data_IF_484372314571
#
_entry.id   IF_484372314571
#
_cell.length_a   1.000
_cell.length_b   1.000
_cell.length_c   1.000
_cell.angle_alpha   90.00
_cell.angle_beta   90.00
_cell.angle_gamma   90.00
#
_symmetry.space_group_name_H-M   'P 1'
#
loop_
_entity.id
_entity.type
_entity.pdbx_description
1 polymer ?
#
# COMPACT_ATOMS: atom_id res chain seq x y z
N UNK A 1 -20.64 -29.26 -17.29
CA UNK A 1 -21.61 -28.47 -17.97
C UNK A 1 -20.84 -27.40 -17.51
N UNK A 2 -19.64 -26.94 -18.68
CA UNK A 2 -18.75 -25.89 -17.88
C UNK A 2 -19.06 -24.43 -18.79
N UNK A 3 -19.07 -23.52 -17.96
CA UNK A 3 -20.05 -22.33 -18.27
C UNK A 3 -18.74 -21.38 -19.13
N UNK A 4 -19.42 -20.69 -20.13
CA UNK A 4 -18.29 -19.89 -20.90
C UNK A 4 -18.01 -19.31 -19.92
N UNK A 5 -16.60 -18.30 -20.49
CA UNK A 5 -15.84 -17.11 -19.74
C UNK A 5 -16.77 -15.82 -19.66
N UNK A 6 -17.86 -15.35 -20.92
CA UNK A 6 -18.46 -14.23 -20.79
C UNK A 6 -19.77 -14.53 -20.01
N UNK A 7 -20.14 -15.90 -19.35
CA UNK A 7 -21.26 -16.13 -18.48
C UNK A 7 -20.74 -16.24 -17.34
N UNK A 8 -20.04 -16.08 -17.15
CA UNK A 8 -19.21 -16.29 -15.35
C UNK A 8 -19.42 -14.84 -14.92
N UNK A 9 -18.52 -13.88 -16.15
CA UNK A 9 -18.29 -12.51 -15.70
C UNK A 9 -19.88 -11.95 -15.75
N UNK A 10 -20.78 -12.40 -16.72
CA UNK A 10 -22.03 -11.70 -16.36
C UNK A 10 -22.84 -12.20 -15.40
N UNK A 11 -22.39 -13.24 -14.47
CA UNK A 11 -23.04 -13.21 -13.19
C UNK A 11 -22.40 -12.96 -12.44
N UNK A 12 -21.19 -12.88 -12.54
CA UNK A 12 -20.16 -11.99 -11.27
C UNK A 12 -21.06 -10.71 -11.49
N UNK A 13 -21.43 -9.82 -12.63
CA UNK A 13 -21.45 -8.29 -12.32
C UNK A 13 -23.26 -8.38 -12.38
N UNK A 14 -24.00 -9.69 -12.37
CA UNK A 14 -25.41 -9.55 -11.89
C UNK A 14 -25.41 -9.80 -10.44
N UNK A 15 -24.64 -10.57 -9.66
CA UNK A 15 -24.60 -10.67 -8.20
C UNK A 15 -24.35 -9.67 -7.81
N UNK A 16 -23.07 -8.51 -7.95
CA UNK A 16 -22.69 -7.42 -7.73
C UNK A 16 -23.95 -6.45 -7.39
N UNK A 17 -24.88 -6.15 -8.75
CA UNK A 17 -25.85 -5.66 -8.97
C UNK A 17 -26.92 -6.17 -7.68
N UNK A 18 -27.33 -6.84 -7.59
CA UNK A 18 -27.62 -7.48 -6.26
C UNK A 18 -27.79 -6.66 -4.99
N UNK A 19 -26.14 -7.53 -4.72
CA UNK A 19 -25.35 -6.73 -3.08
C UNK A 19 -25.86 -5.66 -3.35
N UNK A 20 -25.66 -4.57 -4.30
CA UNK A 20 -25.48 -2.90 -4.21
C UNK A 20 -26.69 -3.18 -3.36
N UNK A 21 -28.24 -3.21 -4.17
CA UNK A 21 -29.19 -3.22 -3.75
C UNK A 21 -30.22 -3.39 -2.55
N UNK A 22 -28.83 -3.97 -2.13
CA UNK A 22 -29.80 -4.68 -0.44
C UNK A 22 -28.88 -3.66 0.70
N UNK A 23 -27.30 -3.23 0.59
CA UNK A 23 -26.64 -2.79 1.31
C UNK A 23 -27.33 -1.31 2.21
N UNK A 24 -27.69 -1.52 3.65
CA UNK A 24 -27.99 -0.41 3.82
C UNK A 24 -26.95 0.07 4.26
N UNK A 25 -26.80 1.37 4.38
CA UNK A 25 -25.53 2.05 4.93
C UNK A 25 -25.80 2.81 6.43
N UNK A 26 -24.21 2.27 6.81
CA UNK A 26 -24.04 2.10 8.12
C UNK A 26 -23.54 3.67 8.44
N UNK A 27 -23.68 4.13 9.45
CA UNK A 27 -23.15 5.52 9.98
C UNK A 27 -21.56 5.33 10.47
N UNK A 28 -20.96 3.90 9.96
CA UNK A 28 -19.62 4.16 10.16
C UNK A 28 -18.78 4.50 9.55
N UNK A 29 -17.59 5.57 9.26
CA UNK A 29 -16.26 5.66 8.70
C UNK A 29 -15.39 4.40 9.00
N UNK A 30 -15.53 3.32 8.28
CA UNK A 30 -14.05 2.43 8.27
C UNK A 30 -13.30 2.83 7.79
N UNK A 31 -11.81 3.55 8.28
CA UNK A 31 -10.73 3.16 6.93
C UNK A 31 -9.84 2.27 7.23
N UNK A 32 -9.88 1.70 6.01
CA UNK A 32 -8.79 0.68 5.52
C UNK A 32 -7.45 0.20 5.31
N UNK A 33 -6.68 1.48 6.17
CA UNK A 33 -5.44 2.02 5.47
C UNK A 33 -4.71 1.66 6.84
N UNK A 34 -3.67 0.06 6.55
CA UNK A 34 -2.99 -0.53 7.24
C UNK A 34 -2.01 0.30 8.45
N UNK A 35 -1.69 1.65 8.28
CA UNK A 35 -1.03 2.29 8.73
C UNK A 35 -2.17 3.02 9.99
N UNK A 36 -3.30 3.25 9.51
CA UNK A 36 -3.85 4.16 10.34
C UNK A 36 -4.87 2.87 11.54
N UNK A 37 -4.87 1.88 11.31
CA UNK A 37 -5.27 1.41 12.63
C UNK A 37 -4.33 0.84 13.58
N UNK A 38 -2.67 0.82 13.25
CA UNK A 38 -2.05 1.00 14.25
C UNK A 38 -1.62 2.36 14.66
N UNK A 39 -2.18 3.13 13.83
CA UNK A 39 -2.02 4.58 14.33
C UNK A 39 -2.85 5.27 15.48
N UNK A 40 -4.47 5.04 15.02
CA UNK A 40 -5.38 5.06 15.63
C UNK A 40 -5.14 4.78 17.12
N UNK A 41 -6.05 5.80 18.02
CA UNK A 41 -6.63 5.76 19.36
C UNK A 41 -7.78 5.47 18.86
N UNK A 42 -8.21 4.98 17.86
CA UNK A 42 -9.83 4.60 17.30
C UNK A 42 -10.78 3.89 18.74
N UNK A 43 -11.93 4.48 19.07
CA UNK A 43 -12.39 3.44 19.97
C UNK A 43 -13.12 2.03 19.73
N UNK A 44 -12.61 1.18 19.97
CA UNK A 44 -12.82 -0.38 20.06
C UNK A 44 -14.54 -0.67 19.69
N UNK A 45 -14.58 -0.60 18.36
CA UNK A 45 -16.08 -1.05 18.35
C UNK A 45 -15.69 -2.58 17.76
N UNK A 46 -16.76 -3.35 18.21
CA UNK A 46 -16.75 -4.83 17.59
C UNK A 46 -17.07 -5.16 16.60
N UNK A 47 -18.04 -4.28 16.21
CA UNK A 47 -19.40 -4.00 14.80
C UNK A 47 -18.16 -3.73 13.58
N UNK A 48 -17.03 -3.47 13.54
CA UNK A 48 -15.61 -3.48 13.07
C UNK A 48 -15.42 -4.95 12.46
N UNK A 49 -15.39 -5.71 13.34
CA UNK A 49 -14.66 -7.80 12.73
C UNK A 49 -16.14 -8.21 12.28
N UNK A 50 -15.81 -8.96 11.21
CA UNK A 50 -16.46 -9.85 11.14
C UNK A 50 -16.44 -10.90 12.01
N UNK A 51 -15.26 -11.22 13.02
CA UNK A 51 -15.81 -11.91 14.16
C UNK A 51 -16.38 -11.33 15.71
N UNK A 52 -16.49 -10.10 15.53
CA UNK A 52 -17.28 -9.45 16.60
C UNK A 52 -16.33 -9.20 17.42
N UNK A 53 -16.51 -9.98 18.73
CA UNK A 53 -16.18 -9.50 20.36
C UNK A 53 -15.91 -10.84 20.94
N UNK A 54 -15.67 -11.77 20.09
CA UNK A 54 -15.57 -12.85 20.73
C UNK A 54 -15.93 -13.39 22.02
N UNK A 55 -17.46 -13.16 22.54
CA UNK A 55 -18.03 -12.90 23.87
C UNK A 55 -17.31 -12.25 24.64
N UNK A 56 -16.68 -11.11 24.53
CA UNK A 56 -16.56 -9.75 25.21
C UNK A 56 -14.92 -9.76 25.37
N UNK A 57 -14.27 -11.08 25.15
CA UNK A 57 -12.51 -11.55 24.88
C UNK A 57 -11.77 -10.04 24.26
N UNK A 58 -12.24 -9.54 22.86
CA UNK A 58 -11.94 -9.07 22.27
C UNK A 58 -11.44 -7.31 23.02
N UNK A 59 -13.00 -7.25 23.49
CA UNK A 59 -12.95 -5.82 24.47
C UNK A 59 -12.26 -5.82 25.97
N UNK A 60 -11.79 -6.94 26.82
CA UNK A 60 -11.48 -7.21 27.69
C UNK A 60 -10.06 -6.85 26.92
N UNK A 61 -9.10 -7.46 25.99
CA UNK A 61 -8.12 -7.49 26.33
C UNK A 61 -7.50 -5.89 25.48
N UNK A 62 -8.55 -5.28 24.80
CA UNK A 62 -8.38 -4.11 24.02
C UNK A 62 -8.59 -3.06 25.79
N UNK A 63 -9.30 -3.54 26.69
CA UNK A 63 -8.89 -2.68 27.64
C UNK A 63 -7.53 -2.93 29.07
N UNK A 64 -7.22 -3.70 28.75
CA UNK A 64 -5.77 -4.38 29.26
C UNK A 64 -4.63 -3.94 28.13
N UNK A 65 -5.19 -2.99 27.45
CA UNK A 65 -3.65 -2.58 26.53
C UNK A 65 -3.19 -3.55 25.27
N UNK A 66 -3.92 -4.27 25.01
CA UNK A 66 -3.78 -5.43 24.09
C UNK A 66 -4.64 -5.86 22.76
N UNK A 67 -4.32 -5.25 21.54
CA UNK A 67 -5.22 -4.87 20.61
C UNK A 67 -4.81 -6.06 19.50
N UNK A 68 -5.46 -7.02 19.08
CA UNK A 68 -5.31 -8.12 18.35
C UNK A 68 -6.16 -7.62 16.71
N UNK A 69 -5.69 -7.37 15.76
CA UNK A 69 -6.07 -6.98 14.12
C UNK A 69 -5.82 -8.00 13.57
N UNK A 70 -6.20 -8.27 13.01
CA UNK A 70 -6.26 -9.38 11.40
C UNK A 70 -7.36 -8.85 10.61
N UNK A 71 -6.67 -8.87 9.29
CA UNK A 71 -7.23 -8.40 8.24
C UNK A 71 -6.71 -9.16 6.83
N UNK A 72 -7.24 -10.02 5.61
CA UNK A 72 -7.60 -11.01 4.88
C UNK A 72 -7.55 -9.93 3.68
N UNK A 73 -6.77 -10.05 2.99
CA UNK A 73 -6.90 -9.33 1.50
C UNK A 73 -6.84 -10.87 0.33
N UNK A 74 -7.83 -10.38 -0.57
CA UNK A 74 -7.89 -11.71 -1.68
C UNK A 74 -8.05 -10.81 -3.44
N UNK A 75 -7.27 -11.46 -4.04
CA UNK A 75 -7.71 -10.69 -5.53
C UNK A 75 -8.39 -11.90 -6.49
N UNK A 76 -9.00 -11.88 -7.66
CA UNK A 76 -9.32 -12.70 -8.36
C UNK A 76 -9.13 -12.08 -9.45
N UNK A 77 -8.16 -11.87 -10.20
CA UNK A 77 -7.80 -11.30 -11.75
C UNK A 77 -7.34 -12.07 -13.00
N UNK A 78 -7.98 -11.84 -13.56
CA UNK A 78 -7.60 -12.12 -15.00
C UNK A 78 -7.36 -11.09 -16.23
N UNK A 79 -6.53 -11.63 -17.52
CA UNK A 79 -6.58 -11.22 -18.04
C UNK A 79 -6.63 -11.52 -19.51
N UNK A 80 -8.73 -11.55 -20.04
CA UNK A 80 -8.96 -12.08 -20.72
C UNK A 80 -8.40 -11.56 -22.46
N UNK A 81 -7.72 -10.78 -22.77
CA UNK A 81 -6.69 -9.91 -23.79
C UNK A 81 -5.41 -9.57 -23.26
N UNK A 82 -4.14 -9.99 -24.25
CA UNK A 82 -2.92 -9.29 -24.14
C UNK A 82 -2.23 -10.28 -23.06
N UNK A 83 -0.91 -10.12 -22.74
CA UNK A 83 -0.04 -10.25 -22.18
C UNK A 83 0.27 -11.85 -23.02
N UNK A 84 1.64 -12.06 -21.88
CA UNK A 84 1.98 -13.54 -22.56
C UNK A 84 1.19 -14.52 -22.81
N UNK A 85 0.33 -14.49 -22.30
CA UNK A 85 -0.86 -15.73 -22.07
C UNK A 85 -2.16 -15.50 -21.37
N UNK A 86 -3.11 -15.85 -21.43
CA UNK A 86 -4.46 -15.54 -20.90
C UNK A 86 -4.36 -16.09 -19.45
N UNK A 87 -5.03 -15.80 -18.42
CA UNK A 87 -5.18 -16.80 -17.28
C UNK A 87 -5.78 -15.70 -16.32
N UNK A 88 -6.51 -16.58 -15.42
CA UNK A 88 -6.88 -15.89 -13.87
C UNK A 88 -6.38 -16.45 -12.92
N UNK A 89 -5.61 -15.62 -12.14
CA UNK A 89 -4.72 -16.00 -10.36
C UNK A 89 -5.65 -15.69 -9.04
N UNK A 90 -5.49 -16.06 -8.54
CA UNK A 90 -6.04 -15.65 -6.87
C UNK A 90 -4.86 -15.31 -6.28
N UNK A 91 -4.87 -14.31 -5.50
CA UNK A 91 -3.91 -14.73 -4.71
C UNK A 91 -4.12 -13.71 -3.60
N UNK A 92 -3.97 -14.37 -2.10
CA UNK A 92 -4.80 -13.87 -0.68
C UNK A 92 -3.45 -13.71 0.10
N UNK A 93 -4.01 -12.59 1.05
CA UNK A 93 -2.78 -11.93 2.01
C UNK A 93 -3.47 -11.84 2.84
N UNK A 94 -3.14 -12.98 4.41
CA UNK A 94 -3.44 -12.68 5.87
C UNK A 94 -2.35 -11.72 6.33
N UNK A 95 -2.98 -10.45 6.85
CA UNK A 95 -1.84 -9.71 8.33
C UNK A 95 -2.48 -9.69 9.65
N UNK A 96 -1.58 -10.62 10.43
CA UNK A 96 -2.13 -10.57 11.87
C UNK A 96 -1.23 -9.65 12.73
N UNK A 97 -1.78 -8.52 13.43
CA UNK A 97 -1.27 -7.95 14.29
C UNK A 97 -1.31 -7.61 16.20
N UNK A 98 -0.47 -7.89 16.55
CA UNK A 98 -1.07 -7.19 17.94
C UNK A 98 -0.31 -6.21 18.63
N UNK A 99 -0.72 -5.26 19.26
CA UNK A 99 -0.68 -3.55 18.81
C UNK A 99 -0.54 -3.75 20.94
N UNK A 100 0.68 -3.72 21.57
CA UNK A 100 0.52 -3.62 23.17
C UNK A 100 0.60 -2.04 23.23
N UNK A 101 -0.22 -1.56 24.25
CA UNK A 101 -0.31 -0.12 24.82
C UNK A 101 0.72 -0.25 26.47
N UNK A 102 1.71 -0.05 25.63
CA UNK A 102 2.91 0.34 27.17
C UNK A 102 2.79 0.77 28.44
N UNK A 103 1.60 1.72 28.37
CA UNK A 103 1.44 2.90 29.04
C UNK A 103 -0.16 2.41 29.94
N UNK A 104 -0.95 1.08 29.62
CA UNK A 104 -1.85 0.61 30.13
C UNK A 104 -1.25 -0.84 30.55
N UNK A 105 -0.23 -1.52 30.07
CA UNK A 105 0.44 -2.50 30.69
C UNK A 105 1.70 -2.03 31.65
N UNK A 106 2.53 -1.32 31.64
CA UNK A 106 3.68 -1.39 31.94
C UNK A 106 3.88 -0.05 32.66
N UNK A 107 2.68 1.19 32.70
CA UNK A 107 3.04 2.90 32.83
C UNK A 107 4.41 3.12 31.95
N UNK A 108 4.84 3.23 30.70
CA UNK A 108 5.43 3.64 29.95
C UNK A 108 4.49 4.87 29.20
N UNK A 109 4.75 5.90 29.37
CA UNK A 109 3.73 6.84 28.40
C UNK A 109 3.81 6.63 27.35
N UNK A 110 2.60 7.36 26.43
CA UNK A 110 2.75 7.18 24.87
C UNK A 110 3.66 6.05 24.47
N UNK A 111 3.89 4.99 24.92
CA UNK A 111 4.58 3.91 24.59
C UNK A 111 3.85 2.85 23.83
N UNK A 112 4.20 2.64 22.35
CA UNK A 112 3.56 1.00 21.94
C UNK A 112 4.01 -0.11 21.71
N UNK A 113 4.24 -1.26 21.85
CA UNK A 113 5.13 -1.98 20.81
C UNK A 113 4.10 -3.03 19.81
N UNK A 114 4.77 -3.16 19.07
CA UNK A 114 3.90 -4.06 17.81
C UNK A 114 4.48 -5.18 16.98
N UNK A 115 4.10 -6.43 17.12
CA UNK A 115 4.30 -7.47 16.31
C UNK A 115 3.22 -7.97 15.81
N UNK A 116 3.57 -8.40 14.19
CA UNK A 116 2.93 -8.39 13.21
C UNK A 116 3.47 -9.29 12.21
N UNK A 117 2.77 -10.57 11.81
CA UNK A 117 3.01 -11.19 10.88
C UNK A 117 2.00 -11.60 9.47
N UNK A 118 2.20 -12.25 8.23
CA UNK A 118 1.47 -12.60 7.60
C UNK A 118 2.02 -13.91 6.92
N UNK A 119 0.61 -14.06 6.39
CA UNK A 119 0.55 -15.50 5.44
C UNK A 119 0.27 -15.13 4.22
N UNK A 120 1.20 -15.17 3.22
CA UNK A 120 0.83 -14.88 1.88
C UNK A 120 0.61 -15.93 1.07
N UNK A 121 -0.52 -16.22 -0.19
CA UNK A 121 -0.61 -17.45 -0.56
C UNK A 121 -1.41 -17.15 -2.06
N UNK A 122 -1.16 -18.17 -3.09
CA UNK A 122 -1.62 -17.68 -4.74
C UNK A 122 -0.99 -17.63 -5.39
N UNK A 123 -0.90 -16.61 -6.48
CA UNK A 123 -0.05 -16.93 -7.41
C UNK A 123 0.11 -15.25 -8.54
N UNK A 124 0.90 -15.07 -8.58
CA UNK A 124 0.98 -13.27 -9.70
C UNK A 124 0.43 -13.62 -10.74
N UNK A 125 -0.85 -12.95 -10.99
CA UNK A 125 -1.13 -12.68 -12.68
C UNK A 125 -0.03 -11.98 -13.35
N UNK A 126 0.58 -11.07 -12.92
CA UNK A 126 2.07 -10.34 -13.76
C UNK A 126 2.75 -11.57 -14.37
N UNK A 127 3.52 -12.07 -13.09
CA UNK A 127 4.77 -13.05 -13.56
C UNK A 127 4.13 -14.18 -14.49
N UNK A 128 2.71 -14.90 -14.12
CA UNK A 128 2.41 -15.94 -14.81
C UNK A 128 2.18 -16.10 -16.29
N UNK A 129 1.66 -15.20 -16.35
CA UNK A 129 0.58 -14.39 -17.51
C UNK A 129 0.97 -13.44 -18.64
N UNK A 130 0.92 -12.42 -17.70
CA UNK A 130 1.53 -11.07 -18.33
C UNK A 130 2.26 -10.41 -18.55
N UNK A 131 3.47 -10.64 -17.46
CA UNK A 131 4.83 -10.40 -18.49
C UNK A 131 5.46 -8.66 -17.61
N UNK A 132 4.50 -7.68 -16.96
CA UNK A 132 4.44 -6.50 -16.39
C UNK A 132 5.21 -6.02 -15.09
N UNK A 133 6.24 -5.28 -15.16
CA UNK A 133 6.50 -4.85 -13.83
C UNK A 133 5.78 -4.01 -12.94
N UNK A 134 4.35 -3.71 -13.75
CA UNK A 134 3.71 -2.53 -12.73
C UNK A 134 2.58 -3.47 -12.32
N UNK A 135 3.19 -4.61 -11.27
CA UNK A 135 2.27 -5.99 -11.07
C UNK A 135 0.85 -5.77 -10.82
N UNK A 136 -0.21 -6.23 -11.35
CA UNK A 136 -1.85 -6.39 -10.86
C UNK A 136 -2.40 -6.71 -10.16
N UNK A 137 -1.33 -6.50 -8.79
CA UNK A 137 -2.16 -6.99 -7.66
C UNK A 137 -0.86 -6.75 -6.69
N UNK A 138 -1.69 -6.17 -5.58
CA UNK A 138 -0.40 -5.62 -4.15
C UNK A 138 -0.38 -7.01 -3.22
N UNK A 139 -2.21 -7.77 -3.38
CA UNK A 139 -2.00 -8.89 -2.69
C UNK A 139 -1.39 -9.61 -2.89
N UNK A 140 -0.67 -9.82 -4.19
CA UNK A 140 0.61 -11.36 -4.02
C UNK A 140 2.09 -10.91 -3.64
N UNK A 141 2.43 -11.46 -2.83
CA UNK A 141 3.79 -11.15 -2.02
C UNK A 141 4.31 -12.35 -1.42
N UNK A 142 4.19 -13.23 -2.51
CA UNK A 142 4.97 -14.75 -2.53
C UNK A 142 4.11 -15.50 -1.47
N UNK A 143 4.82 -16.67 -1.28
CA UNK A 143 4.00 -17.88 -0.75
C UNK A 143 4.51 -18.31 0.41
N UNK A 144 4.32 -17.45 1.59
CA UNK A 144 4.85 -17.85 3.06
C UNK A 144 4.22 -17.50 3.97
N UNK A 145 4.68 -18.01 5.14
CA UNK A 145 4.49 -17.09 6.45
C UNK A 145 5.40 -16.81 6.83
N UNK A 146 5.73 -15.33 7.30
CA UNK A 146 6.95 -14.81 7.59
C UNK A 146 6.11 -13.61 8.63
N UNK A 147 7.19 -13.52 9.92
CA UNK A 147 7.47 -12.55 10.79
C UNK A 147 7.46 -10.73 10.44
N UNK A 148 6.64 -10.00 9.75
CA UNK A 148 6.63 -8.71 9.12
C UNK A 148 7.16 -7.68 10.22
N UNK A 149 6.56 -7.31 11.12
CA UNK A 149 6.71 -5.97 12.22
C UNK A 149 7.36 -6.53 13.49
N UNK A 150 7.78 -6.09 14.81
CA UNK A 150 8.84 -6.38 15.62
C UNK A 150 9.22 -4.94 16.08
N UNK A 151 8.76 -3.73 16.32
CA UNK A 151 9.22 -2.83 16.48
C UNK A 151 8.46 -1.71 18.22
N UNK A 152 9.41 -1.28 18.70
CA UNK A 152 8.86 -0.02 19.84
C UNK A 152 8.99 1.27 19.36
N UNK A 153 7.60 1.97 19.59
CA UNK A 153 7.43 3.30 19.03
C UNK A 153 6.76 4.05 20.34
N UNK A 154 7.63 5.05 20.28
CA UNK A 154 7.14 5.99 21.87
C UNK A 154 6.87 7.44 21.16
N UNK A 155 6.01 8.11 21.54
CA UNK A 155 5.86 9.88 21.79
C UNK A 155 6.39 10.12 22.82
N UNK A 156 7.63 11.21 22.69
CA UNK A 156 8.33 11.81 24.40
C UNK A 156 8.23 13.70 23.60
N UNK A 157 7.49 13.85 23.43
CA UNK A 157 7.29 15.24 23.44
C UNK A 157 5.81 15.12 23.18
N UNK A 158 4.81 15.14 24.43
CA UNK A 158 3.61 15.95 23.47
C UNK A 158 3.64 16.25 21.93
N UNK A 159 2.87 15.38 21.15
CA UNK A 159 2.79 15.11 19.77
C UNK A 159 4.03 16.29 18.69
N UNK A 160 4.92 16.16 19.72
CA UNK A 160 6.48 16.85 18.65
C UNK A 160 6.92 16.01 18.15
N UNK A 161 7.35 14.86 19.13
CA UNK A 161 8.54 13.81 18.78
C UNK A 161 8.26 12.17 18.50
N UNK A 162 8.18 11.89 17.90
CA UNK A 162 8.11 10.17 18.11
C UNK A 162 9.34 9.58 17.32
N UNK A 163 9.46 8.47 18.06
CA UNK A 163 10.36 7.59 17.72
C UNK A 163 10.25 6.27 17.73
N UNK A 164 10.54 5.68 17.09
CA UNK A 164 10.40 4.00 16.47
C UNK A 164 11.85 3.39 16.65
N UNK A 165 11.98 2.00 16.73
CA UNK A 165 13.49 1.21 16.73
C UNK A 165 12.36 -0.70 16.54
N UNK A 166 13.38 -0.89 16.04
CA UNK A 166 13.00 -2.06 15.30
C UNK A 166 12.65 -2.40 14.00
N UNK A 167 12.08 -3.88 14.05
CA UNK A 167 12.00 -4.14 12.42
C UNK A 167 10.57 -3.49 11.54
N UNK A 168 10.67 -2.85 10.45
CA UNK A 168 9.60 -1.97 9.99
C UNK A 168 9.87 -1.86 8.39
N UNK A 169 9.15 -1.88 7.66
CA UNK A 169 9.02 -1.62 6.41
C UNK A 169 9.51 0.13 5.97
N UNK A 170 10.17 0.35 4.80
CA UNK A 170 10.41 1.78 4.88
C UNK A 170 9.00 2.55 4.37
N UNK A 171 8.33 1.38 3.22
CA UNK A 171 7.07 2.57 3.05
C UNK A 171 6.12 2.72 3.71
N UNK A 172 6.21 1.45 5.22
CA UNK A 172 4.86 2.10 6.27
C UNK A 172 4.86 3.31 6.76
N UNK A 173 6.22 3.93 6.22
CA UNK A 173 6.00 5.82 7.02
C UNK A 173 6.22 6.63 5.85
N UNK A 174 7.64 6.11 5.25
CA UNK A 174 7.67 7.04 3.90
C UNK A 174 6.94 6.43 2.48
N UNK A 175 7.47 7.81 1.73
CA UNK A 175 6.64 7.23 0.40
C UNK A 175 5.27 7.07 0.35
N UNK A 176 4.60 7.35 0.98
CA UNK A 176 2.99 6.44 1.41
C UNK A 176 1.79 7.60 1.22
N UNK A 177 0.66 7.54 0.94
CA UNK A 177 -0.34 7.90 1.32
C UNK A 177 -1.48 7.20 1.72
N UNK A 178 -2.75 7.57 2.07
CA UNK A 178 -3.60 6.86 2.15
C UNK A 178 -4.38 6.89 1.42
N UNK A 179 -4.23 7.27 -0.12
CA UNK A 179 -4.97 7.99 -1.11
C UNK A 179 -5.15 6.60 -1.80
N UNK A 180 -3.54 5.68 -1.25
CA UNK A 180 -2.63 5.15 -2.64
C UNK A 180 -3.47 3.82 -2.04
N UNK A 181 -3.65 3.28 -1.02
CA UNK A 181 -4.56 1.97 -0.89
C UNK A 181 -6.20 2.15 -1.34
N UNK A 182 -6.41 3.06 -1.91
CA UNK A 182 -7.86 2.68 -2.39
C UNK A 182 -7.57 2.35 -4.38
N UNK A 183 -6.24 1.58 -4.30
CA UNK A 183 -5.97 0.83 -5.80
C UNK A 183 -5.79 -0.43 -5.58
N UNK A 184 -5.64 -1.45 -6.76
CA UNK A 184 -5.00 -3.08 -6.46
C UNK A 184 -3.83 -3.23 -7.44
N UNK A 185 -3.33 -2.48 -8.11
CA UNK A 185 -2.11 -2.52 -8.73
C UNK A 185 -1.01 -2.01 -7.65
N UNK A 186 0.35 -2.76 -7.55
CA UNK A 186 1.25 -2.07 -7.20
C UNK A 186 2.01 -1.19 -7.62
N UNK A 187 1.60 -0.82 -8.59
CA UNK A 187 1.99 0.65 -9.55
C UNK A 187 1.30 1.91 -8.69
N UNK A 188 0.67 1.59 -7.76
CA UNK A 188 0.21 3.22 -7.21
C UNK A 188 -0.41 2.62 -5.68
N UNK A 189 -0.81 1.02 -5.76
CA UNK A 189 -0.86 1.30 -3.81
C UNK A 189 0.26 0.93 -2.71
N UNK A 190 -0.03 1.77 -1.51
CA UNK A 190 1.00 1.40 -0.62
C UNK A 190 2.15 2.36 -1.00
N UNK A 191 2.92 2.67 -2.15
CA UNK A 191 3.80 3.66 -2.67
C UNK A 191 4.12 3.49 -3.79
N UNK A 192 4.80 4.75 -4.73
CA UNK A 192 5.73 4.59 -6.41
C UNK A 192 6.26 2.97 -6.05
N UNK A 193 5.93 2.10 -7.36
CA UNK A 193 6.26 1.08 -7.18
C UNK A 193 8.04 1.10 -7.76
N UNK A 194 8.60 2.01 -8.20
CA UNK A 194 9.53 2.49 -8.92
C UNK A 194 10.87 2.51 -8.26
N UNK A 195 10.17 2.86 -6.82
CA UNK A 195 11.36 3.00 -5.50
C UNK A 195 12.12 1.60 -4.73
N UNK A 196 10.55 0.39 -5.22
CA UNK A 196 11.17 -1.14 -4.51
C UNK A 196 12.01 -1.96 -5.58
N UNK A 197 11.35 -1.68 -7.35
CA UNK A 197 12.07 -1.68 -8.35
C UNK A 197 13.39 -1.75 -8.51
N UNK A 198 14.17 0.03 -8.14
CA UNK A 198 14.91 0.37 -8.34
C UNK A 198 15.87 -0.25 -7.13
N UNK A 199 15.33 -0.32 -5.76
CA UNK A 199 15.92 -1.17 -4.78
C UNK A 199 15.21 -2.25 -4.03
N UNK A 200 15.60 -3.44 -4.24
CA UNK A 200 15.42 -4.29 -4.02
C UNK A 200 15.08 -4.78 -2.04
N UNK A 201 15.93 -3.09 -1.50
CA UNK A 201 15.48 -3.25 0.13
C UNK A 201 15.21 -2.04 0.58
N UNK A 202 14.19 -1.35 -0.83
CA UNK A 202 13.17 -0.72 0.13
C UNK A 202 11.92 -1.57 0.07
N UNK A 203 11.42 -1.56 1.46
CA UNK A 203 10.75 -2.86 2.04
C UNK A 203 9.70 -2.15 2.26
N UNK A 204 8.50 -2.41 1.61
CA UNK A 204 7.00 -3.03 2.15
C UNK A 204 6.23 -3.95 2.44
N UNK A 205 5.31 -3.69 3.20
CA UNK A 205 4.29 -4.80 3.84
C UNK A 205 3.75 -5.91 2.45
N UNK A 206 4.96 -7.33 2.67
CA UNK A 206 5.09 -8.18 4.07
C UNK A 206 6.54 -7.52 4.81
N UNK A 207 7.41 -7.36 3.91
CA UNK A 207 8.88 -7.47 4.02
C UNK A 207 9.09 -6.26 5.08
N UNK A 208 10.06 -6.24 5.63
CA UNK A 208 10.82 -5.56 6.93
C UNK A 208 12.57 -5.58 6.96
N UNK A 209 13.02 -4.61 7.19
CA UNK A 209 14.49 -5.02 7.97
C UNK A 209 14.42 -3.87 9.49
N UNK A 210 15.71 -3.98 9.81
CA UNK A 210 15.94 -3.67 11.40
C UNK A 210 16.14 -2.14 10.75
N UNK A 211 15.24 -1.16 11.56
CA UNK A 211 15.49 0.28 11.49
C UNK A 211 15.52 1.03 12.52
N UNK A 212 15.63 2.49 12.59
CA UNK A 212 15.35 3.51 13.68
C UNK A 212 14.73 4.55 12.74
N UNK A 213 13.56 5.49 13.41
CA UNK A 213 13.12 6.51 12.81
C UNK A 213 12.53 7.53 13.66
N UNK A 214 12.74 8.40 13.38
CA UNK A 214 11.74 9.71 13.68
C UNK A 214 11.11 10.21 13.20
N UNK A 215 10.30 11.20 14.00
CA UNK A 215 8.65 11.87 13.18
C UNK A 215 8.73 12.94 14.10
N UNK A 216 9.06 14.19 13.65
CA UNK A 216 8.85 15.50 14.18
C UNK A 216 7.77 16.20 13.60
N UNK A 217 7.08 16.78 14.58
CA UNK A 217 5.54 17.82 14.30
C UNK A 217 6.02 18.99 14.79
N UNK A 218 6.49 19.67 14.18
CA UNK A 218 7.07 21.31 14.42
C UNK A 218 5.80 22.28 14.72
N UNK A 219 4.82 22.09 13.72
CA UNK A 219 3.14 22.72 14.29
C UNK A 219 2.75 21.76 13.26
N UNK A 220 0.98 21.64 13.46
CA UNK A 220 0.37 20.88 12.95
C UNK A 220 -0.12 21.00 11.65
N UNK A 221 1.23 21.65 10.61
CA UNK A 221 0.97 21.84 9.44
C UNK A 221 2.20 21.36 8.97
N UNK A 222 3.23 21.01 9.60
CA UNK A 222 4.49 20.53 8.71
C UNK A 222 4.90 19.35 9.44
N UNK A 223 5.58 18.47 9.19
CA UNK A 223 6.23 17.43 9.80
C UNK A 223 7.55 17.55 9.13
N UNK A 224 8.48 16.33 9.84
CA UNK A 224 9.63 15.99 9.40
C UNK A 224 9.88 14.57 9.48
N UNK A 225 10.22 13.39 8.89
CA UNK A 225 10.36 12.44 8.94
C UNK A 225 11.73 12.10 9.12
N UNK A 226 12.76 11.31 9.95
CA UNK A 226 14.22 11.10 9.15
C UNK A 226 14.16 9.04 9.26
N UNK A 227 14.95 8.35 8.19
CA UNK A 227 14.95 6.78 8.94
C UNK A 227 16.26 6.64 8.60
N UNK A 228 16.68 5.38 9.29
CA UNK A 228 17.83 4.73 8.98
C UNK A 228 17.70 2.99 9.09
N UNK A 229 17.63 1.89 7.83
CA UNK A 229 16.74 0.89 7.47
C UNK A 229 18.48 -0.08 7.16
N UNK A 230 18.48 -1.17 7.48
CA UNK A 230 19.12 -2.06 6.79
C UNK A 230 18.92 -2.26 5.60
N UNK A 231 20.06 -2.18 4.72
CA UNK A 231 19.67 -2.42 3.18
C UNK A 231 20.29 -3.80 2.92
N UNK A 232 19.64 -4.96 3.32
CA UNK A 232 20.01 -6.10 3.11
C UNK A 232 18.64 -7.04 2.46
N UNK A 233 18.72 -6.88 1.05
CA UNK A 233 17.71 -7.27 0.08
C UNK A 233 16.96 -9.05 0.34
N UNK A 234 18.56 -9.82 1.38
CA UNK A 234 18.04 -11.07 1.63
C UNK A 234 17.05 -11.12 3.10
N UNK A 235 16.85 -10.52 3.65
CA UNK A 235 15.82 -10.44 4.50
C UNK A 235 14.57 -10.34 4.17
N UNK A 236 14.54 -9.74 2.81
CA UNK A 236 13.11 -9.58 2.51
C UNK A 236 12.46 -10.99 1.90
N UNK A 237 13.26 -11.85 1.43
CA UNK A 237 13.07 -13.15 0.92
C UNK A 237 12.46 -14.28 1.36
N UNK A 238 11.53 -14.68 0.72
CA UNK A 238 10.41 -15.76 1.42
C UNK A 238 10.78 -16.88 2.42
N UNK A 239 12.22 -17.41 1.83
CA UNK A 239 13.03 -17.75 2.77
C UNK A 239 13.51 -17.89 3.71
N UNK A 240 13.42 -16.65 3.91
CA UNK A 240 13.75 -16.11 5.41
C UNK A 240 12.99 -15.73 6.33
N UNK A 241 11.75 -16.23 5.73
CA UNK A 241 10.31 -16.13 6.67
C UNK A 241 10.08 -14.89 7.84
N UNK A 242 11.49 -13.80 7.33
CA UNK A 242 10.76 -13.30 8.21
C UNK A 242 12.04 -12.61 9.54
N UNK A 243 12.80 -14.04 10.01
CA UNK A 243 13.03 -14.23 10.86
C UNK A 243 14.97 -14.08 10.92
N UNK A 244 15.46 -13.71 9.66
CA UNK A 244 17.17 -13.06 9.46
C UNK A 244 17.06 -11.68 10.24
N UNK A 245 17.37 -11.82 11.21
CA UNK A 245 18.18 -10.60 11.74
C UNK A 245 19.56 -10.22 11.25
N UNK A 246 20.22 -10.63 9.88
CA UNK A 246 20.94 -9.89 9.84
C UNK A 246 21.79 -8.60 9.49
N UNK A 247 22.50 -8.04 10.42
CA UNK A 247 22.73 -6.52 10.06
C UNK A 247 23.84 -6.41 9.20
N UNK A 248 23.93 -6.35 7.47
CA UNK A 248 24.85 -6.49 6.29
C UNK A 248 24.67 -5.81 5.47
N UNK A 249 25.67 -5.43 4.50
CA UNK A 249 25.47 -4.78 3.52
C UNK A 249 25.60 -3.54 3.28
N UNK A 250 25.00 -2.55 4.00
CA UNK A 250 24.90 -1.25 3.89
C UNK A 250 23.76 -1.09 4.72
N UNK A 251 22.77 0.24 4.44
CA UNK A 251 22.04 1.13 5.17
C UNK A 251 21.41 2.04 4.07
N UNK A 252 19.99 2.18 4.21
CA UNK A 252 19.12 2.96 3.55
C UNK A 252 19.10 4.29 4.69
N UNK A 253 19.39 5.13 4.12
CA UNK A 253 19.37 6.93 5.20
C UNK A 253 18.14 6.92 4.14
N UNK A 254 16.94 8.17 4.55
CA UNK A 254 15.80 8.49 4.29
C UNK A 254 15.34 9.96 5.10
N UNK A 255 14.83 10.62 4.39
CA UNK A 255 14.09 11.26 5.20
C UNK A 255 12.93 12.28 4.18
N UNK A 256 11.61 12.35 4.95
CA UNK A 256 10.54 13.16 4.13
C UNK A 256 10.18 14.55 4.88
N UNK A 257 9.42 15.67 3.92
CA UNK A 257 9.12 16.39 4.58
C UNK A 257 7.66 16.73 4.55
N UNK A 258 6.66 16.92 4.84
CA UNK A 258 5.78 17.12 4.51
C UNK A 258 4.54 18.51 5.17
N UNK A 259 3.95 19.11 4.37
CA UNK A 259 2.90 20.40 4.52
C UNK A 259 1.43 19.68 4.18
N UNK A 260 0.92 20.36 5.49
CA UNK A 260 -0.68 19.44 5.92
C UNK A 260 -1.59 21.05 5.86
N UNK A 261 -2.36 20.57 4.73
CA UNK A 261 -3.44 21.88 4.76
C UNK A 261 -4.57 21.67 5.02
N UNK A 262 -5.41 22.42 5.93
CA UNK A 262 -6.91 22.24 6.17
C UNK A 262 -6.74 20.82 6.40
N UNK A 263 -6.22 20.39 7.41
CA UNK A 263 -6.59 18.77 7.90
C UNK A 263 -7.96 18.01 8.93
N UNK A 264 -8.37 19.78 9.79
CA UNK A 264 -9.15 19.67 10.49
C UNK A 264 -10.24 19.37 10.33
N UNK A 265 -10.97 18.23 10.92
CA UNK A 265 -11.93 17.98 10.40
C UNK A 265 -13.06 19.10 10.27
N UNK A 266 -14.19 19.14 9.51
CA UNK A 266 -15.46 20.12 9.42
C UNK A 266 -14.65 21.67 8.85
N UNK A 267 -13.39 21.75 9.13
CA UNK A 267 -12.63 23.02 8.80
C UNK A 267 -13.48 23.51 7.22
N UNK A 268 -13.51 24.85 6.86
CA UNK A 268 -14.22 25.41 6.07
C UNK A 268 -13.47 24.94 4.36
N UNK A 269 -12.20 24.91 4.55
CA UNK A 269 -11.21 25.11 3.87
C UNK A 269 -11.12 23.38 3.04
N UNK A 270 -10.74 22.96 1.85
CA UNK A 270 -10.55 21.76 1.39
C UNK A 270 -8.89 21.41 2.02
N UNK A 271 -8.52 19.73 2.21
CA UNK A 271 -7.61 19.50 2.33
C UNK A 271 -6.45 18.73 1.59
N UNK A 272 -5.21 19.42 2.05
CA UNK A 272 -4.47 18.76 0.84
C UNK A 272 -3.17 18.50 1.38
N UNK A 273 -2.26 17.47 1.25
CA UNK A 273 -0.55 17.20 1.56
C UNK A 273 -0.02 17.24 0.42
N UNK A 274 0.95 17.89 1.25
CA UNK A 274 2.24 17.96 -0.33
C UNK A 274 3.58 17.34 0.46
N UNK A 275 4.14 15.98 0.10
CA UNK A 275 5.20 15.44 0.48
C UNK A 275 6.21 15.56 -0.36
N UNK A 276 7.51 15.72 0.42
CA UNK A 276 8.97 15.72 -0.80
C UNK A 276 10.17 14.74 0.16
N UNK A 277 10.58 13.74 -0.48
CA UNK A 277 11.64 13.19 0.18
C UNK A 277 11.99 12.39 -0.78
N UNK A 278 13.78 11.99 0.16
CA UNK A 278 14.80 11.78 -0.49
C UNK A 278 15.24 10.62 0.16
N UNK A 279 16.09 9.51 -0.61
CA UNK A 279 16.61 8.38 0.08
C UNK A 279 18.18 8.29 -0.64
N UNK A 280 18.91 7.27 0.20
CA UNK A 280 19.96 7.02 -0.07
C UNK A 280 20.50 5.84 0.08
N UNK A 281 21.08 4.88 -0.56
CA UNK A 281 21.47 3.04 -0.38
C UNK A 281 22.98 3.31 -0.33
N UNK A 282 23.44 3.20 0.70
CA UNK A 282 25.04 2.95 1.01
C UNK A 282 25.40 1.10 0.33
N UNK A 283 24.77 0.51 -0.32
CA UNK A 283 25.10 -0.97 -0.86
C UNK A 283 25.86 -0.73 -2.28
N UNK A 284 26.30 -1.35 -2.80
CA UNK A 284 27.12 -1.64 -4.17
C UNK A 284 25.71 -2.34 -4.51
N UNK A 285 25.68 -1.64 -6.34
CA UNK A 285 24.44 -2.29 -7.01
C UNK A 285 25.17 -2.75 -8.59
N UNK A 286 24.57 -3.56 -8.49
CA UNK A 286 25.18 -4.21 -10.14
C UNK A 286 24.65 -3.53 -11.37
N UNK A 287 25.27 -3.46 -12.32
CA UNK A 287 25.04 -2.46 -13.02
C UNK A 287 23.91 -3.22 -14.08
N UNK A 288 23.03 -2.48 -14.66
CA UNK A 288 21.75 -3.02 -15.47
C UNK A 288 22.69 -3.62 -16.81
N UNK A 289 23.81 -3.12 -17.41
CA UNK A 289 24.50 -3.43 -18.89
C UNK A 289 25.30 -4.50 -18.46
N UNK A 290 25.54 -4.71 -17.26
CA UNK A 290 26.80 -5.87 -17.00
C UNK A 290 27.01 -6.11 -15.46
N UNK A 291 26.61 -7.18 -15.03
CA UNK A 291 26.84 -8.07 -13.62
C UNK A 291 28.05 -8.24 -13.32
N UNK A 292 28.84 -7.98 -13.79
CA UNK A 292 30.13 -7.77 -13.30
C UNK A 292 30.94 -6.54 -13.14
N UNK A 293 29.99 -5.48 -13.37
CA UNK A 293 30.40 -4.23 -13.06
C UNK A 293 29.49 -3.71 -11.80
N UNK A 294 29.69 -2.60 -10.96
CA UNK A 294 28.74 -2.56 -10.04
C UNK A 294 29.00 -0.94 -9.27
N UNK A 295 28.34 -0.55 -9.07
CA UNK A 295 27.62 1.28 -8.69
C UNK A 295 28.17 1.06 -7.25
N UNK A 296 28.88 2.28 -6.77
CA UNK A 296 28.67 2.23 -4.96
C UNK A 296 27.31 3.54 -5.08
N UNK A 297 26.65 2.48 -4.23
CA UNK A 297 25.21 3.58 -3.66
C UNK A 297 24.20 3.98 -4.49
N UNK A 298 23.09 4.38 -4.00
CA UNK A 298 21.80 4.69 -4.81
C UNK A 298 21.22 5.28 -4.31
N UNK A 299 20.44 6.52 -5.14
CA UNK A 299 19.73 7.78 -4.05
C UNK A 299 18.23 7.78 -5.16
N UNK A 300 17.44 8.05 -4.37
CA UNK A 300 16.21 8.55 -5.39
C UNK A 300 15.80 9.53 -4.44
N UNK A 301 14.90 10.32 -5.46
CA UNK A 301 13.89 11.81 -5.13
C UNK A 301 12.35 11.29 -5.23
N UNK A 302 11.37 11.91 -4.13
CA UNK A 302 9.87 11.57 -4.26
C UNK A 302 9.19 12.54 -4.07
N UNK A 303 8.03 13.14 -4.96
CA UNK A 303 7.01 13.46 -4.44
C UNK A 303 5.86 13.07 -4.57
N UNK A 304 5.01 13.44 -3.50
CA UNK A 304 3.44 13.16 -3.16
C UNK A 304 2.42 14.43 -3.48
N UNK A 305 1.74 14.59 -3.96
CA UNK A 305 0.60 16.02 -3.71
C UNK A 305 -0.74 15.50 -3.89
N UNK A 306 -1.82 15.81 -2.95
CA UNK A 306 -3.06 15.37 -2.65
C UNK A 306 -3.80 16.66 -2.27
N UNK A 307 -4.42 17.34 -3.54
CA UNK A 307 -5.31 17.97 -3.10
C UNK A 307 -7.47 17.66 -3.07
N UNK A 308 -7.52 17.77 -1.82
CA UNK A 308 -8.96 17.98 -2.50
C UNK A 308 -9.80 18.75 -2.71
N UNK A 309 -9.92 18.90 -4.24
CA UNK A 309 -10.68 20.49 -4.99
C UNK A 309 -12.03 20.69 -4.93
N UNK A 310 -13.22 19.33 -4.37
CA UNK A 310 -13.99 19.53 -4.62
C UNK A 310 -14.91 18.99 -3.16
N UNK A 311 -15.36 19.48 -2.45
CA UNK A 311 -16.81 18.54 -1.20
C UNK A 311 -18.01 19.10 -1.48
N UNK A 312 -18.67 18.12 -1.22
CA UNK A 312 -20.08 18.34 -1.59
C UNK A 312 -20.59 19.03 -0.39
N UNK A 313 -20.53 18.45 0.80
CA UNK A 313 -20.84 19.68 2.13
C UNK A 313 -19.96 19.49 2.83
N UNK A 314 -20.24 21.08 4.30
CA UNK A 314 -18.76 21.19 4.54
C UNK A 314 -18.73 20.14 5.43
N UNK A 315 -20.05 19.49 6.24
CA UNK A 315 -19.77 18.75 7.70
C UNK A 315 -19.60 17.07 6.92
N UNK A 316 -19.25 17.11 5.62
CA UNK A 316 -18.57 15.75 5.31
C UNK A 316 -17.36 15.73 4.67
N UNK A 317 -17.06 14.56 4.36
CA UNK A 317 -15.04 14.44 3.44
C UNK A 317 -15.80 13.53 2.36
N UNK A 318 -17.20 13.81 1.59
CA UNK A 318 -17.26 13.73 0.54
C UNK A 318 -17.07 14.66 -1.28
N UNK A 319 -16.41 13.96 -1.83
CA UNK A 319 -16.01 14.97 -2.96
C UNK A 319 -14.62 14.31 -3.78
N UNK A 320 -14.27 14.72 -4.44
CA UNK A 320 -13.18 14.68 -5.49
C UNK A 320 -12.18 15.46 -4.87
N UNK A 321 -10.72 14.37 -5.04
CA UNK A 321 -9.39 14.53 -4.50
C UNK A 321 -8.79 14.02 -5.60
N UNK A 322 -7.94 14.75 -6.54
CA UNK A 322 -6.68 14.60 -7.53
C UNK A 322 -5.58 14.15 -6.79
N UNK A 323 -4.79 13.67 -7.29
CA UNK A 323 -3.24 13.21 -6.54
C UNK A 323 -2.27 13.14 -7.74
N UNK A 324 -1.22 13.17 -7.50
CA UNK A 324 -0.03 12.87 -8.37
C UNK A 324 0.99 12.55 -7.11
N UNK A 325 2.19 11.30 -8.02
CA UNK A 325 3.43 11.30 -7.16
C UNK A 325 4.32 10.72 -8.54
N UNK A 326 5.34 11.53 -8.32
CA UNK A 326 6.48 11.54 -9.17
C UNK A 326 7.86 10.86 -8.36
N UNK A 327 8.33 9.69 -9.03
CA UNK A 327 10.12 9.90 -8.02
C UNK A 327 10.99 9.73 -9.52
N UNK A 328 12.31 9.85 -9.18
CA UNK A 328 13.17 10.24 -9.74
C UNK A 328 14.44 9.57 -9.29
N UNK A 329 15.30 8.87 -9.88
CA UNK A 329 16.19 7.56 -9.86
C UNK A 329 17.38 8.14 -10.46
N UNK A 330 18.43 9.07 -10.68
CA UNK A 330 19.24 9.60 -11.48
C UNK A 330 20.21 8.91 -12.31
N UNK A 331 20.48 7.87 -12.01
CA UNK A 331 21.36 7.13 -11.67
C UNK A 331 20.61 6.13 -12.84
N UNK A 332 20.88 5.49 -14.16
CA UNK A 332 20.28 5.29 -15.17
C UNK A 332 21.34 3.76 -15.22
N UNK A 333 22.39 3.88 -15.05
CA UNK A 333 23.25 2.30 -15.27
C UNK A 333 22.39 1.36 -13.97
N UNK A 334 21.77 1.92 -13.17
CA UNK A 334 21.15 0.63 -11.70
C UNK A 334 19.81 0.93 -11.61
N UNK A 335 19.40 2.11 -12.00
CA UNK A 335 18.25 2.35 -12.24
C UNK A 335 16.93 1.42 -13.08
N UNK A 336 16.02 0.82 -12.81
CA UNK A 336 14.99 0.14 -14.07
C UNK A 336 14.97 1.48 -14.69
N UNK A 337 14.08 2.07 -13.32
CA UNK A 337 13.17 3.34 -13.52
C UNK A 337 13.22 4.26 -13.29
N UNK A 338 14.33 5.13 -14.19
CA UNK A 338 14.85 6.43 -13.71
C UNK A 338 14.08 7.18 -13.57
N UNK A 339 12.66 7.83 -14.37
CA UNK A 339 11.61 8.29 -14.32
C UNK A 339 10.41 7.75 -14.14
N UNK A 340 10.09 7.69 -13.03
CA UNK A 340 7.97 6.78 -12.86
C UNK A 340 7.44 8.40 -12.46
N UNK A 341 6.11 7.99 -12.91
CA UNK A 341 4.95 9.30 -12.57
C UNK A 341 3.99 8.24 -12.11
N UNK A 342 2.98 8.91 -11.54
CA UNK A 342 1.72 8.04 -11.01
C UNK A 342 0.70 9.66 -10.54
N UNK A 343 -0.69 9.45 -10.99
CA UNK A 343 -1.66 10.33 -10.47
C UNK A 343 -3.03 9.73 -10.91
N UNK A 344 -3.66 10.51 -10.64
CA UNK A 344 -5.52 10.23 -10.76
C UNK A 344 -6.13 10.94 -9.50
N UNK A 345 -7.26 10.60 -9.50
CA UNK A 345 -8.27 10.97 -8.29
C UNK A 345 -8.99 10.24 -8.04
N UNK A 346 -9.71 10.34 -6.57
CA UNK A 346 -10.80 9.58 -6.16
C UNK A 346 -12.04 10.39 -5.62
N UNK A 347 -13.05 10.32 -6.28
CA UNK A 347 -14.44 10.64 -5.42
C UNK A 347 -15.09 9.53 -4.22
N UNK A 348 -15.05 10.08 -3.39
CA UNK A 348 -16.45 9.46 -2.35
C UNK A 348 -17.43 9.95 -2.15
N UNK A 349 -18.38 9.22 -2.18
CA UNK A 349 -19.84 9.25 -2.04
C UNK A 349 -20.42 9.89 -3.33
N UNK A 350 -19.97 9.44 -4.66
CA UNK A 350 -20.19 9.50 -5.88
C UNK A 350 -21.88 9.07 -6.04
N UNK A 351 -22.37 7.94 -5.36
CA UNK A 351 -23.58 7.31 -5.71
C UNK A 351 -24.59 7.91 -4.24
N UNK A 352 -25.32 8.40 -4.79
CA UNK A 352 -26.63 8.63 -3.76
C UNK A 352 -26.80 7.43 -2.61
N UNK A 353 -26.60 7.92 -0.92
CA UNK A 353 -26.84 6.91 -0.03
C UNK A 353 -25.66 5.96 0.14
N UNK A 354 -24.50 6.36 -0.78
CA UNK A 354 -23.42 5.52 -0.99
C UNK A 354 -22.06 6.31 -0.27
N UNK A 355 -22.07 6.91 0.62
CA UNK A 355 -21.12 8.36 1.34
C UNK A 355 -19.90 7.76 1.70
N UNK A 356 -19.69 5.91 1.88
CA UNK A 356 -18.54 5.50 2.46
C UNK A 356 -17.97 4.64 1.05
N UNK A 357 -18.49 4.92 0.11
CA UNK A 357 -18.23 3.92 -1.35
C UNK A 357 -17.36 5.04 -2.09
N UNK A 358 -15.80 5.10 -2.78
CA UNK A 358 -15.22 5.28 -3.35
C UNK A 358 -15.01 5.01 -4.76
N UNK A 359 -14.97 5.98 -6.06
CA UNK A 359 -14.87 5.56 -7.10
C UNK A 359 -13.25 6.28 -7.00
N UNK A 360 -12.41 5.58 -7.59
CA UNK A 360 -10.86 5.93 -8.32
C UNK A 360 -10.33 5.57 -9.63
N UNK A 361 -9.66 6.41 -10.47
CA UNK A 361 -9.43 6.14 -11.09
C UNK A 361 -8.01 6.60 -11.22
N UNK A 362 -6.59 5.84 -11.71
CA UNK A 362 -5.60 6.51 -11.74
C UNK A 362 -4.62 5.83 -12.89
N UNK A 363 -3.32 6.57 -12.94
CA UNK A 363 -2.10 5.76 -13.89
C UNK A 363 -0.93 5.28 -13.49
N UNK A 364 0.31 4.79 -13.79
CA UNK A 364 1.12 5.31 -13.21
C UNK A 364 2.31 4.93 -14.81
N UNK A 365 3.16 5.38 -15.06
CA UNK A 365 3.66 5.62 -16.08
C UNK A 365 5.01 5.53 -15.72
N UNK A 366 6.66 4.80 -16.35
CA UNK A 366 7.64 4.42 -15.55
C UNK A 366 8.63 4.40 -17.11
N UNK A 367 9.75 5.37 -17.76
CA UNK A 367 10.42 5.16 -18.32
C UNK A 367 11.66 3.72 -17.85
N UNK A 368 11.67 3.36 -18.85
CA UNK A 368 13.01 2.28 -18.40
C UNK A 368 14.69 2.25 -19.11
N UNK A 369 15.18 2.32 -17.91
CA UNK A 369 16.69 2.57 -18.52
C UNK A 369 17.21 2.72 -19.86
N UNK A 370 18.06 3.24 -20.72
CA UNK A 370 18.25 3.04 -21.63
C UNK A 370 19.52 1.71 -22.07
N UNK A 371 19.85 0.84 -20.46
CA UNK A 371 20.95 0.07 -20.67
C UNK A 371 20.15 -0.96 -20.72
N UNK A 372 19.07 -1.35 -20.71
CA UNK A 372 17.81 -2.47 -20.66
C UNK A 372 17.21 -2.48 -22.14
N UNK A 373 18.23 -3.33 -23.27
CA UNK A 373 17.79 -3.54 -24.33
C UNK A 373 16.31 -4.02 -24.61
N UNK A 374 15.73 -3.40 -26.00
CA UNK A 374 14.92 -3.77 -26.74
C UNK A 374 13.22 -3.06 -25.61
N UNK A 375 13.21 -2.32 -24.60
CA UNK A 375 12.67 -1.98 -23.51
C UNK A 375 12.64 -0.78 -23.69
N UNK A 376 11.56 0.20 -23.29
CA UNK A 376 10.92 1.71 -23.13
C UNK A 376 10.51 2.30 -22.19
N UNK A 377 8.92 1.74 -22.40
CA UNK A 377 8.15 2.20 -21.06
C UNK A 377 7.06 1.23 -20.69
N UNK A 378 6.76 1.29 -19.33
CA UNK A 378 5.40 0.92 -18.72
C UNK A 378 4.74 1.70 -18.50
N UNK A 379 3.13 1.92 -18.84
CA UNK A 379 1.97 2.19 -18.69
C UNK A 379 1.40 1.33 -18.18
N UNK A 380 0.81 2.15 -16.88
CA UNK A 380 -0.59 1.45 -16.44
C UNK A 380 -2.07 2.49 -16.14
N UNK A 381 -3.11 1.83 -16.70
CA UNK A 381 -4.18 2.82 -15.80
C UNK A 381 -5.08 1.75 -15.39
N UNK A 382 -6.18 2.27 -14.49
CA UNK A 382 -6.80 1.47 -13.41
C UNK A 382 -7.85 2.53 -13.44
N UNK A 383 -8.74 1.67 -13.38
CA UNK A 383 -10.42 2.16 -12.73
C UNK A 383 -10.91 1.51 -11.83
N UNK A 384 -10.96 1.30 -10.66
CA UNK A 384 -11.67 0.58 -9.48
C UNK A 384 -13.06 1.49 -8.66
N UNK A 385 -13.80 0.40 -8.13
CA UNK A 385 -14.56 1.44 -7.30
C UNK A 385 -14.99 0.27 -5.87
N UNK A 386 -14.67 1.08 -4.85
CA UNK A 386 -14.67 0.57 -3.46
C UNK A 386 -16.07 0.53 -3.26
N UNK A 387 -16.67 -0.45 -2.80
CA UNK A 387 -17.99 -0.45 -2.15
C UNK A 387 -17.62 -1.18 -0.63
N UNK A 388 -18.04 -0.35 0.24
CA UNK A 388 -18.55 -0.71 1.84
C UNK A 388 -19.15 -1.53 2.14
N UNK A 389 -19.46 -2.84 1.63
CA UNK A 389 -20.64 -3.34 2.04
C UNK A 389 -20.99 -3.66 3.50
N UNK A 390 -19.83 -4.04 4.19
CA UNK A 390 -20.54 -4.10 5.39
C UNK A 390 -19.21 -3.17 6.44
N UNK A 391 -19.08 -2.94 7.99
CA UNK A 391 -18.08 -1.95 8.41
C UNK A 391 -16.92 -3.29 8.34
N UNK A 392 -16.80 -4.42 8.04
CA UNK A 392 -15.64 -5.10 8.28
C UNK A 392 -15.52 -5.69 6.79
N UNK A 393 -15.94 -5.84 5.73
CA UNK A 393 -16.12 -5.88 4.93
C UNK A 393 -15.78 -5.11 3.48
N UNK A 394 -14.82 -5.19 2.37
CA UNK A 394 -15.17 -4.23 1.21
C UNK A 394 -14.83 -5.31 0.16
N UNK A 395 -15.84 -4.68 -0.67
CA UNK A 395 -15.94 -5.19 -2.11
C UNK A 395 -14.82 -4.22 -3.44
N UNK A 396 -14.35 -4.22 -4.07
CA UNK A 396 -13.47 -3.98 -4.73
C UNK A 396 -12.98 -4.54 -6.52
N UNK A 397 -14.35 -4.31 -7.48
CA UNK A 397 -14.13 -4.18 -8.82
C UNK A 397 -13.32 -3.39 -9.33
N UNK A 398 -12.39 -4.39 -9.61
CA UNK A 398 -11.45 -3.48 -10.54
C UNK A 398 -10.97 -3.98 -12.42
N UNK A 399 -10.76 -2.52 -13.17
CA UNK A 399 -10.45 -3.21 -14.39
C UNK A 399 -8.85 -2.24 -14.72
N UNK A 400 -7.52 -2.83 -15.32
CA UNK A 400 -6.83 -2.52 -15.66
C UNK A 400 -6.60 -2.61 -17.11
N UNK A 401 -5.25 -1.31 -17.95
CA UNK A 401 -4.84 -1.74 -19.00
C UNK A 401 -3.88 -1.66 -18.83
N UNK A 402 -3.11 -2.13 -19.20
CA UNK A 402 -1.41 -2.06 -19.49
C UNK A 402 -1.03 -2.10 -20.38
N UNK A 403 -0.15 -1.07 -21.08
CA UNK A 403 0.45 -1.15 -22.14
C UNK A 403 1.88 -1.24 -22.06
N UNK A 404 2.46 -2.04 -22.96
CA UNK A 404 4.11 -2.34 -22.77
C UNK A 404 4.18 -3.24 -22.26
N UNK A 405 3.87 -4.23 -22.10
CA UNK A 405 3.96 -5.03 -20.62
C UNK A 405 5.53 -5.40 -20.79
N UNK A 406 5.68 -5.35 -19.34
CA UNK A 406 7.36 -5.37 -19.26
C UNK A 406 8.72 -4.44 -19.98
N UNK A 407 7.42 -3.54 -20.60
CA UNK A 407 8.32 -2.18 -20.99
C UNK A 407 8.72 -2.61 -22.50
N UNK A 408 8.24 -3.75 -23.38
CA UNK A 408 8.30 -4.00 -24.95
C UNK A 408 6.99 -4.52 -25.63
N UNK A 409 7.34 -4.25 -26.91
CA UNK A 409 6.00 -4.13 -27.49
C UNK A 409 5.55 -5.13 -28.11
N UNK A 410 6.78 -6.35 -28.21
CA UNK A 410 6.27 -7.88 -28.20
C UNK A 410 5.67 -8.03 -27.46
N UNK A 411 5.30 -7.89 -26.33
CA UNK A 411 3.85 -8.30 -25.45
C UNK A 411 2.88 -7.47 -26.00
N UNK A 412 1.70 -7.94 -26.63
CA UNK A 412 0.53 -7.71 -26.56
C UNK A 412 -0.12 -6.83 -25.19
N UNK A 413 -0.34 -5.68 -25.42
CA UNK A 413 -1.69 -5.10 -24.72
C UNK A 413 -2.31 -5.52 -23.45
N UNK A 414 -2.49 -5.23 -22.32
CA UNK A 414 -2.86 -6.77 -21.52
C UNK A 414 -4.28 -5.97 -20.98
N UNK A 415 -5.58 -6.09 -20.66
CA UNK A 415 -6.54 -5.54 -19.98
C UNK A 415 -6.88 -7.23 -18.89
N UNK A 416 -7.15 -5.80 -17.84
CA UNK A 416 -7.32 -7.33 -16.59
C UNK A 416 -8.64 -6.33 -16.00
N UNK A 417 -9.39 -7.75 -15.87
CA UNK A 417 -10.60 -7.57 -14.90
C UNK A 417 -10.55 -8.42 -13.50
N UNK A 418 -10.95 -8.26 -12.56
CA UNK A 418 -11.50 -8.90 -11.77
C UNK A 418 -12.13 -7.59 -10.26
N UNK A 419 -11.76 -8.12 -9.36
CA UNK A 419 -11.99 -7.79 -8.00
C UNK A 419 -11.08 -8.12 -6.91
N UNK A 420 -10.76 -7.48 -5.79
CA UNK A 420 -10.44 -7.62 -4.93
C UNK A 420 -11.50 -7.83 -3.42
N UNK A 421 -11.39 -8.68 -2.38
CA UNK A 421 -12.09 -8.26 -1.39
C UNK A 421 -10.69 -8.32 0.08
N UNK A 422 -11.24 -6.86 1.20
CA UNK A 422 -10.68 -7.04 2.01
C UNK A 422 -11.91 -7.21 3.42
N UNK A 423 -11.44 -8.30 4.33
CA UNK A 423 -12.17 -8.37 5.94
C UNK A 423 -11.02 -8.37 6.99
N UNK A 424 -11.76 -7.27 7.23
CA UNK A 424 -11.38 -6.96 9.30
C UNK A 424 -11.83 -8.43 9.62
N UNK A 425 -11.22 -9.08 10.16
CA UNK A 425 -11.15 -9.96 11.04
C UNK A 425 -11.57 -9.98 12.45
#
# INVERSE_FOLDING_TARGET
MTLSPPKILLIIFSILIVVVSQSVAQDTEVSFSYNRDLRSDEVYDSKNYLTGDWGGIRGKLNNLGITPIAKYYTTILGNPVGGKKKGVQYAGLLNAYLKFDLEKLLSIKRSKFIVSGSWATGRSLSDEDIGNFFTASEVFSGRSVRLYQLFFESELLENFLRVAVGRMGIADEFSTSEIFYNYVSTAIDAHPISLAINDAAYFSDPQASWAARIHVTPTEKFYIKAGVYNSNPAVGRDSAHGVDFSFRKGVIVISEIGYLHNQKQFSKGLRGRYTFGAFYDTRKFDELASESEKQDGNYGLYWIVEQMIYREMTEDDQGLTPWAALTISPDESINTFPFFISGGFIYKGLVPNRNYDKAAFGFAYGTISDDIKDKDYELMLELTYIIQATPWLQIQPDVQWIVHPGGSSDIPNALVLGMQLVVDI
#
